data_IF_245246602048
#
_entry.id   IF_245246602048
#
_cell.length_a   1.000
_cell.length_b   1.000
_cell.length_c   1.000
_cell.angle_alpha   90.00
_cell.angle_beta   90.00
_cell.angle_gamma   90.00
#
_symmetry.space_group_name_H-M   'P 1'
#
loop_
_entity.id
_entity.type
_entity.pdbx_description
1 polymer ?
#
# COMPACT_ATOMS: atom_id res chain seq x y z
N UNK A 1 -16.62 2.76 -4.18
CA UNK A 1 -15.60 2.34 -3.62
C UNK A 1 -15.36 0.80 -3.72
N UNK A 2 -14.10 0.53 -3.84
CA UNK A 2 -13.52 -0.39 -3.68
C UNK A 2 -12.72 -0.89 -2.44
N UNK A 3 -12.73 -2.19 -1.92
CA UNK A 3 -11.56 -2.35 -1.32
C UNK A 3 -10.00 -3.01 -1.53
N UNK A 4 -9.20 -2.40 -1.73
CA UNK A 4 -7.26 -3.07 -2.25
C UNK A 4 -6.55 -3.51 -1.01
N UNK A 5 -6.29 -4.82 -0.94
CA UNK A 5 -4.55 -4.43 -0.24
C UNK A 5 -3.65 -4.28 -0.75
N UNK A 6 -2.88 -3.54 0.22
CA UNK A 6 -1.54 -2.90 -0.99
C UNK A 6 -0.81 -3.72 0.09
N UNK A 7 0.21 -4.30 -0.59
CA UNK A 7 1.54 -4.94 0.19
C UNK A 7 2.38 -4.40 -0.25
N UNK A 8 3.05 -3.53 0.82
CA UNK A 8 4.50 -3.14 0.77
C UNK A 8 5.37 -3.42 1.76
N UNK A 9 6.72 -3.23 1.55
CA UNK A 9 7.83 -2.92 1.96
C UNK A 9 8.63 -1.90 2.52
N UNK A 10 9.28 -1.93 3.85
CA UNK A 10 9.99 -0.89 4.21
C UNK A 10 11.01 -0.82 4.53
N UNK A 11 12.11 0.25 4.40
CA UNK A 11 13.48 0.14 4.52
C UNK A 11 13.62 0.33 5.58
N UNK A 12 14.66 -0.36 6.28
CA UNK A 12 15.91 -1.64 5.46
C UNK A 12 15.50 -2.75 5.89
N UNK A 13 13.91 -3.04 5.99
CA UNK A 13 13.64 -4.14 6.19
C UNK A 13 12.97 -4.79 5.30
N UNK A 14 12.97 -4.82 4.10
CA UNK A 14 12.57 -5.10 3.04
C UNK A 14 12.42 -6.57 2.25
N UNK A 15 12.90 -7.48 3.67
CA UNK A 15 12.46 -8.94 3.32
C UNK A 15 10.83 -9.25 4.43
N UNK A 16 10.35 -8.72 5.27
CA UNK A 16 9.07 -8.53 5.45
C UNK A 16 7.61 -7.72 4.51
N UNK A 17 7.18 -8.50 3.75
CA UNK A 17 5.92 -7.74 3.29
C UNK A 17 4.67 -7.13 4.15
N UNK A 18 4.43 -6.37 4.51
CA UNK A 18 2.98 -5.80 4.97
C UNK A 18 2.22 -5.57 4.36
N UNK A 19 0.75 -5.33 4.63
CA UNK A 19 -0.30 -4.99 3.85
C UNK A 19 -1.32 -3.62 4.63
N UNK A 20 -1.69 -3.07 3.81
CA UNK A 20 -2.19 -2.23 4.40
C UNK A 20 -3.85 -1.91 3.50
N UNK A 21 -4.48 -2.11 4.22
CA UNK A 21 -5.83 -2.11 3.44
C UNK A 21 -6.52 -0.72 3.19
N UNK A 22 -7.29 -0.39 1.86
CA UNK A 22 -7.69 1.22 1.51
C UNK A 22 -8.75 0.84 0.66
N UNK A 23 -9.23 1.90 1.20
CA UNK A 23 -10.53 2.04 0.00
C UNK A 23 -10.57 3.12 -0.86
N UNK A 24 -10.30 2.70 -2.21
CA UNK A 24 -10.14 3.92 -3.09
C UNK A 24 -11.34 3.48 -4.85
N UNK A 25 -11.38 4.62 -5.39
CA UNK A 25 -12.19 4.34 -6.58
C UNK A 25 -11.68 3.18 -7.55
N UNK A 26 -10.25 3.29 -7.66
CA UNK A 26 -9.53 2.11 -8.68
C UNK A 26 -8.02 2.12 -8.30
N UNK A 27 -7.16 1.17 -8.82
CA UNK A 27 -6.34 0.59 -8.76
C UNK A 27 -5.06 2.10 -8.38
N UNK A 28 -4.99 2.95 -9.14
CA UNK A 28 -4.25 4.24 -9.39
C UNK A 28 -4.51 4.80 -8.18
N UNK A 29 -5.40 5.18 -7.61
CA UNK A 29 -5.90 6.20 -6.61
C UNK A 29 -5.60 4.93 -5.35
N UNK A 30 -5.59 3.82 -5.28
CA UNK A 30 -5.55 3.20 -4.13
C UNK A 30 -3.84 3.08 -3.75
N UNK A 31 -3.26 3.01 -5.10
CA UNK A 31 -1.59 3.28 -4.72
C UNK A 31 -1.04 4.32 -3.97
N UNK A 32 -1.01 5.42 -5.12
CA UNK A 32 -1.28 6.91 -4.53
C UNK A 32 -1.55 7.18 -3.21
N UNK A 33 -2.78 6.80 -2.77
CA UNK A 33 -3.16 7.07 -1.30
C UNK A 33 -2.30 6.05 -0.47
N UNK A 34 -2.15 5.29 -0.52
CA UNK A 34 -1.62 4.13 0.32
C UNK A 34 -0.14 4.79 0.38
N UNK A 35 0.22 4.87 -1.08
CA UNK A 35 1.74 5.65 -0.86
C UNK A 35 2.09 6.82 0.03
N UNK A 36 1.38 7.50 0.25
CA UNK A 36 1.00 9.14 1.08
C UNK A 36 0.64 8.78 1.95
N UNK A 37 0.31 7.96 2.76
CA UNK A 37 -0.28 7.55 3.86
C UNK A 37 0.64 6.67 4.80
N UNK A 38 1.50 5.69 3.74
CA UNK A 38 2.61 5.04 4.09
C UNK A 38 4.25 5.69 4.19
N UNK A 39 4.43 6.96 3.50
CA UNK A 39 5.49 7.64 3.78
C UNK A 39 5.48 8.66 5.03
N UNK A 40 4.31 9.17 5.25
CA UNK A 40 3.90 9.74 6.85
C UNK A 40 4.07 9.02 7.93
N UNK A 41 4.03 7.46 7.99
CA UNK A 41 4.52 6.51 9.28
C UNK A 41 5.93 5.87 8.82
N UNK A 42 6.47 5.80 7.88
CA UNK A 42 7.32 5.52 7.49
C UNK A 42 8.31 6.45 6.26
N UNK A 43 9.13 7.40 6.97
CA UNK A 43 10.09 8.31 6.64
C UNK A 43 11.31 7.49 6.18
N UNK A 44 11.82 6.62 6.79
CA UNK A 44 13.12 5.81 6.32
C UNK A 44 12.66 4.95 4.84
N UNK A 45 11.40 5.14 4.35
CA UNK A 45 10.86 4.78 2.75
C UNK A 45 10.46 3.63 2.22
N UNK A 46 9.39 3.91 1.62
CA UNK A 46 8.54 2.52 1.52
C UNK A 46 8.17 2.47 -0.23
N UNK A 47 8.49 0.91 -0.35
CA UNK A 47 7.84 0.76 -1.44
C UNK A 47 6.75 -0.32 -1.70
N UNK A 48 5.80 -0.01 -2.71
CA UNK A 48 4.42 -0.58 -2.67
C UNK A 48 4.84 -2.47 -3.54
N UNK A 49 4.47 -3.10 -3.54
CA UNK A 49 5.12 -4.56 -4.21
C UNK A 49 3.83 -4.77 -4.90
N UNK A 50 2.69 -5.07 -4.60
CA UNK A 50 1.35 -5.33 -5.03
C UNK A 50 0.31 -4.37 -4.31
N UNK A 51 -0.88 -4.22 -5.54
CA UNK A 51 -2.08 -3.80 -5.22
C UNK A 51 -2.99 -4.97 -5.60
N UNK A 52 -3.99 -5.08 -4.63
CA UNK A 52 -5.49 -5.94 -5.08
C UNK A 52 -6.38 -6.04 -5.29
N UNK A 53 -7.16 -5.53 -5.94
CA UNK A 53 -8.58 -5.48 -5.30
C UNK A 53 -9.12 -6.51 -4.70
N UNK A 54 -9.58 -6.50 -3.50
CA UNK A 54 -10.36 -7.38 -2.91
C UNK A 54 -11.50 -7.43 -3.91
N UNK A 55 -11.73 -8.87 -4.70
CA UNK A 55 -12.40 -9.54 -5.01
C UNK A 55 -13.50 -10.11 -4.06
N UNK A 56 -14.76 -10.16 -3.77
CA UNK A 56 -15.86 -10.09 -2.71
C UNK A 56 -16.28 -11.32 -3.59
#
# INVERSE_FOLDING_TARGET
>A
MKQFTITYVVHPHFNIPCKYHIQANNEVESIASAEKALKLRHPEGISIVTSQPQLA
#
